data_IF_917645133773
#
_entry.id   IF_917645133773
#
_cell.length_a   1.000
_cell.length_b   1.000
_cell.length_c   1.000
_cell.angle_alpha   90.00
_cell.angle_beta   90.00
_cell.angle_gamma   90.00
#
_symmetry.space_group_name_H-M   'P 1'
#
loop_
_entity.id
_entity.type
_entity.pdbx_description
1 polymer ?
#
# COMPACT_ATOMS: atom_id res chain seq x y z
N UNK A 1 -23.29 -2.24 -15.14
CA UNK A 1 -22.80 -1.99 -13.94
C UNK A 1 -22.05 -3.13 -13.82
N UNK A 2 -20.79 -3.24 -13.36
CA UNK A 2 -19.93 -4.63 -13.00
C UNK A 2 -20.80 -5.09 -11.42
N UNK A 3 -20.73 -6.01 -11.44
CA UNK A 3 -21.00 -6.64 -10.14
C UNK A 3 -19.93 -6.30 -9.20
N UNK A 4 -20.22 -5.81 -7.17
CA UNK A 4 -19.13 -5.99 -7.09
C UNK A 4 -18.86 -7.26 -6.12
N UNK A 5 -17.72 -7.21 -5.98
CA UNK A 5 -17.06 -8.62 -5.86
C UNK A 5 -16.10 -8.81 -4.77
N UNK A 6 -16.97 -9.60 -3.28
CA UNK A 6 -15.52 -9.43 -2.37
C UNK A 6 -14.24 -9.79 -2.62
N UNK A 7 -13.33 -9.19 -2.43
CA UNK A 7 -12.03 -9.46 -3.05
C UNK A 7 -11.42 -8.92 -1.66
N UNK A 8 -9.74 -9.41 -1.34
CA UNK A 8 -8.43 -9.17 -1.06
C UNK A 8 -7.67 -8.29 -1.82
N UNK A 9 -7.25 -7.11 -1.55
CA UNK A 9 -6.66 -5.66 -2.25
C UNK A 9 -5.69 -5.62 -2.09
N UNK A 10 -4.33 -5.73 -2.55
CA UNK A 10 -2.87 -4.94 -2.16
C UNK A 10 -2.15 -3.77 -2.64
N UNK A 11 -1.76 -2.49 -1.77
CA UNK A 11 -1.18 -1.12 -2.43
C UNK A 11 -0.50 -1.06 -1.61
N UNK A 12 0.41 -1.03 -2.57
CA UNK A 12 1.82 -0.79 -2.36
C UNK A 12 2.46 0.47 -3.01
N UNK A 13 3.48 1.54 -2.26
CA UNK A 13 3.75 2.41 -2.70
C UNK A 13 5.62 2.57 -2.18
N UNK A 14 6.28 3.24 -3.52
CA UNK A 14 7.75 3.14 -2.77
C UNK A 14 7.88 4.88 -1.89
N UNK A 15 8.48 4.57 -0.78
CA UNK A 15 9.13 5.43 0.01
C UNK A 15 10.22 6.33 -0.92
N UNK A 16 10.06 7.95 -0.81
CA UNK A 16 10.83 8.92 -1.35
C UNK A 16 11.42 8.77 -2.68
N UNK A 17 9.93 8.38 -3.43
CA UNK A 17 10.08 7.88 -5.02
C UNK A 17 10.28 9.36 -5.67
N UNK A 18 9.44 10.65 -4.97
CA UNK A 18 9.66 11.70 -6.24
C UNK A 18 11.23 12.35 -5.90
N UNK A 19 11.99 11.86 -5.21
CA UNK A 19 13.29 12.54 -5.12
C UNK A 19 14.06 12.02 -5.94
N UNK A 20 13.98 10.94 -6.25
CA UNK A 20 14.10 10.06 -7.73
C UNK A 20 15.10 11.14 -8.98
N UNK A 21 16.15 10.63 -9.75
CA UNK A 21 16.04 11.37 -11.47
C UNK A 21 15.05 10.55 -12.39
N UNK A 22 14.74 10.68 -13.26
CA UNK A 22 13.95 10.02 -14.13
C UNK A 22 14.44 8.28 -14.43
N UNK A 23 15.90 8.73 -14.76
CA UNK A 23 16.25 6.96 -14.82
C UNK A 23 16.19 6.27 -13.24
N UNK A 24 16.67 6.88 -12.04
CA UNK A 24 15.92 6.11 -10.86
C UNK A 24 14.58 5.46 -10.69
N UNK A 25 13.76 6.22 -11.30
CA UNK A 25 12.48 6.21 -11.24
C UNK A 25 12.05 5.08 -11.88
N UNK A 26 12.37 4.92 -13.55
CA UNK A 26 12.23 4.12 -14.26
C UNK A 26 12.81 2.39 -13.51
N UNK A 27 13.84 2.81 -12.94
CA UNK A 27 14.40 1.36 -12.16
C UNK A 27 13.78 0.80 -11.30
N UNK A 28 13.32 2.29 -10.19
CA UNK A 28 12.53 1.68 -9.59
C UNK A 28 10.90 1.25 -9.52
N UNK A 29 10.81 1.95 -10.75
CA UNK A 29 9.39 1.15 -11.37
C UNK A 29 9.43 -0.08 -11.60
N UNK A 30 10.88 -0.36 -12.00
CA UNK A 30 11.08 -1.90 -12.60
C UNK A 30 10.79 -2.82 -11.90
N UNK A 31 11.75 -2.50 -10.93
CA UNK A 31 12.02 -3.10 -9.36
C UNK A 31 10.94 -3.60 -8.52
N UNK A 32 9.67 -2.36 -8.45
CA UNK A 32 8.45 -2.94 -7.59
C UNK A 32 7.95 -3.48 -8.45
N UNK A 33 7.89 -3.64 -9.93
CA UNK A 33 7.19 -5.05 -10.57
C UNK A 33 7.44 -6.03 -10.20
N UNK A 34 8.88 -6.00 -9.92
CA UNK A 34 9.66 -7.26 -9.44
C UNK A 34 9.35 -8.00 -8.36
N UNK A 35 9.19 -6.88 -7.62
CA UNK A 35 8.94 -7.41 -6.18
C UNK A 35 7.33 -8.00 -5.97
N UNK A 36 6.80 -7.15 -6.31
CA UNK A 36 5.26 -7.52 -6.16
C UNK A 36 4.40 -8.15 -6.95
N UNK A 37 5.28 -9.05 -8.25
CA UNK A 37 5.46 -10.47 -8.83
C UNK A 37 5.58 -11.53 -7.98
N UNK A 38 6.67 -11.35 -7.30
CA UNK A 38 7.85 -12.32 -6.69
C UNK A 38 6.60 -12.89 -5.21
N UNK A 39 5.73 -11.44 -4.71
CA UNK A 39 5.50 -11.53 -3.70
C UNK A 39 4.02 -12.40 -3.68
N UNK A 40 3.56 -12.16 -5.54
CA UNK A 40 2.22 -12.72 -5.68
C UNK A 40 2.52 -14.34 -5.85
N UNK A 41 3.52 -14.66 -6.68
CA UNK A 41 3.81 -15.97 -6.56
C UNK A 41 3.88 -16.81 -5.31
N UNK A 42 5.25 -16.45 -4.68
CA UNK A 42 5.29 -16.77 -3.10
C UNK A 42 3.88 -17.10 -2.42
N UNK A 43 2.56 -16.12 -2.24
CA UNK A 43 1.41 -16.26 -2.11
C UNK A 43 0.51 -17.40 -2.89
N UNK A 44 0.91 -17.93 -3.62
CA UNK A 44 0.37 -18.87 -4.45
C UNK A 44 -0.92 -17.84 -5.44
N UNK A 45 -0.80 -16.68 -5.43
CA UNK A 45 -1.69 -15.75 -6.20
C UNK A 45 -1.47 -15.49 -7.56
N UNK A 46 -2.71 -16.06 -8.43
CA UNK A 46 -2.32 -15.96 -10.14
C UNK A 46 -3.07 -14.23 -10.12
N UNK A 47 -2.22 -12.91 -10.55
CA UNK A 47 -2.60 -12.00 -11.31
C UNK A 47 -3.21 -12.32 -12.37
N UNK A 48 -4.70 -11.48 -12.33
CA UNK A 48 -4.55 -11.23 -14.34
C UNK A 48 -4.43 -9.62 -14.33
N UNK A 49 -4.21 -8.82 -15.47
CA UNK A 49 -3.65 -7.67 -16.08
C UNK A 49 -4.72 -6.60 -15.89
N UNK A 50 -6.07 -7.44 -15.56
CA UNK A 50 -7.04 -6.20 -15.89
C UNK A 50 -7.42 -6.43 -13.75
N UNK A 51 -6.54 -6.97 -13.02
CA UNK A 51 -6.82 -6.70 -11.65
C UNK A 51 -6.11 -6.02 -11.49
N UNK A 52 -4.87 -4.78 -11.82
CA UNK A 52 -3.82 -4.37 -11.58
C UNK A 52 -4.30 -2.81 -12.03
N UNK A 53 -4.04 -1.68 -11.23
CA UNK A 53 -3.71 -0.37 -11.37
C UNK A 53 -2.67 0.12 -10.76
N UNK A 54 -1.98 0.28 -11.43
CA UNK A 54 -0.17 1.71 -11.92
C UNK A 54 -0.64 2.91 -11.70
N UNK A 55 0.11 3.01 -10.37
CA UNK A 55 0.58 4.39 -9.92
C UNK A 55 1.79 5.45 -9.95
N UNK A 56 2.05 5.79 -10.82
CA UNK A 56 3.52 6.17 -10.71
C UNK A 56 4.39 5.64 -10.46
N UNK A 57 4.15 5.52 -8.99
CA UNK A 57 5.05 4.55 -7.54
C UNK A 57 4.51 3.86 -6.86
N UNK A 58 3.26 3.72 -6.92
CA UNK A 58 2.39 2.67 -6.93
C UNK A 58 2.00 1.70 -7.09
N UNK A 59 1.52 0.53 -6.78
CA UNK A 59 1.05 -0.61 -7.53
C UNK A 59 -0.65 -1.05 -6.84
N UNK A 60 -1.86 -1.01 -6.96
CA UNK A 60 -2.93 -1.59 -6.81
C UNK A 60 -3.07 -3.00 -7.46
N UNK A 61 -3.17 -4.15 -6.09
CA UNK A 61 -3.90 -5.69 -7.18
C UNK A 61 -5.02 -5.85 -6.40
N UNK A 62 -5.93 -6.57 -7.17
CA UNK A 62 -6.90 -7.32 -6.61
C UNK A 62 -6.84 -8.85 -7.05
N UNK A 63 -7.01 -9.26 -5.93
CA UNK A 63 -6.56 -10.52 -5.72
C UNK A 63 -7.99 -11.40 -6.18
N UNK A 64 -7.63 -12.64 -6.51
CA UNK A 64 -8.97 -13.45 -7.02
C UNK A 64 -9.99 -13.93 -5.80
N UNK A 65 -11.17 -13.40 -6.18
CA UNK A 65 -12.09 -14.00 -5.16
C UNK A 65 -12.05 -15.05 -4.55
N UNK A 66 -12.25 -15.54 -3.04
CA UNK A 66 -12.36 -17.28 -2.51
C UNK A 66 -11.04 -17.60 -2.07
N UNK A 67 -9.79 -16.70 -2.29
CA UNK A 67 -8.45 -16.64 -1.74
C UNK A 67 -8.34 -17.28 -0.05
N UNK A 68 -7.72 -17.82 0.26
CA UNK A 68 -7.29 -18.43 1.61
C UNK A 68 -6.35 -17.53 2.14
N UNK A 69 -7.07 -16.17 2.85
CA UNK A 69 -6.81 -14.88 3.21
C UNK A 69 -5.55 -15.01 4.23
N UNK A 70 -5.43 -15.73 4.62
CA UNK A 70 -4.34 -16.39 6.22
C UNK A 70 -3.56 -16.72 5.30
N UNK A 71 -3.63 -17.60 4.37
CA UNK A 71 -2.10 -17.84 3.64
C UNK A 71 -1.69 -17.18 2.76
N UNK A 72 -2.55 -16.60 2.05
CA UNK A 72 -2.14 -14.99 0.98
C UNK A 72 -1.34 -13.98 1.67
N UNK A 73 -1.68 -13.62 2.93
CA UNK A 73 -1.61 -12.40 3.55
C UNK A 73 -0.06 -12.93 3.97
N UNK A 74 0.15 -14.16 5.04
CA UNK A 74 1.40 -14.54 5.36
C UNK A 74 2.55 -14.96 3.98
N UNK A 75 2.15 -15.10 2.68
CA UNK A 75 3.04 -15.33 1.67
C UNK A 75 2.87 -13.99 1.00
N UNK A 76 2.32 -13.15 1.01
CA UNK A 76 2.29 -11.65 0.22
C UNK A 76 3.44 -10.67 1.24
N UNK A 77 3.56 -10.96 2.86
CA UNK A 77 4.35 -10.73 3.47
C UNK A 77 5.65 -11.01 3.81
N UNK A 78 5.64 -12.44 3.46
CA UNK A 78 6.83 -13.35 3.12
C UNK A 78 7.74 -12.54 1.75
N UNK A 79 6.73 -12.34 0.75
CA UNK A 79 7.50 -12.50 -0.51
C UNK A 79 8.00 -11.41 -0.89
N UNK A 80 6.70 -10.13 -0.24
CA UNK A 80 7.40 -8.65 -0.04
C UNK A 80 9.01 -8.67 0.74
N UNK A 81 9.22 -9.02 1.07
CA UNK A 81 10.35 -9.18 2.28
C UNK A 81 11.62 -9.61 1.68
N UNK A 82 11.35 -10.68 1.21
CA UNK A 82 12.27 -11.72 0.63
C UNK A 82 12.88 -10.95 -0.68
N UNK A 83 11.49 -10.30 -1.64
CA UNK A 83 12.07 -9.68 -2.28
C UNK A 83 12.81 -8.65 -2.52
N UNK A 84 12.63 -7.36 -1.41
CA UNK A 84 13.01 -6.68 -1.09
C UNK A 84 14.40 -6.52 -0.92
N UNK A 85 14.53 -7.70 0.11
CA UNK A 85 15.80 -8.04 0.27
C UNK A 85 17.05 -8.03 -1.04
N UNK A 86 16.54 -8.79 -1.94
CA UNK A 86 16.69 -9.55 -3.21
C UNK A 86 17.42 -8.79 -3.81
N UNK A 87 16.29 -7.47 -4.41
CA UNK A 87 16.23 -6.11 -5.10
C UNK A 87 17.57 -5.06 -4.77
N UNK A 88 17.41 -5.14 -2.91
CA UNK A 88 18.59 -4.29 -2.59
C UNK A 88 19.91 -4.70 -2.13
N UNK A 89 20.15 -5.67 -2.99
CA UNK A 89 21.75 -6.59 -2.64
C UNK A 89 22.68 -6.29 -3.35
N UNK A 90 22.11 -5.48 -4.45
CA UNK A 90 22.94 -4.11 -5.45
C UNK A 90 22.39 -2.77 -5.30
N UNK A 91 22.60 -1.90 -4.90
CA UNK A 91 22.02 -0.28 -3.76
C UNK A 91 22.94 0.39 -5.68
N UNK A 92 23.21 -0.32 -6.72
CA UNK A 92 23.71 0.56 -8.20
C UNK A 92 22.64 2.15 -7.90
N UNK A 93 21.21 1.11 -7.72
CA UNK A 93 20.55 2.11 -8.51
C UNK A 93 19.65 2.94 -6.79
N UNK A 94 19.81 2.64 -5.60
CA UNK A 94 20.10 3.08 -4.04
C UNK A 94 18.60 2.21 -4.11
N UNK A 95 18.40 1.85 -2.53
CA UNK A 95 17.48 1.39 -1.13
C UNK A 95 15.96 1.51 -1.70
N UNK A 96 15.57 0.31 -2.60
CA UNK A 96 14.08 0.28 -2.28
C UNK A 96 13.55 -0.20 -1.50
N UNK A 97 12.32 0.83 -1.07
CA UNK A 97 11.69 0.78 0.57
C UNK A 97 10.59 1.05 0.00
N UNK A 98 9.50 -0.05 0.66
CA UNK A 98 8.15 -0.10 0.14
C UNK A 98 7.44 0.24 1.50
N UNK A 99 6.19 1.07 1.40
CA UNK A 99 4.83 0.85 2.41
C UNK A 99 4.14 -0.14 1.27
N UNK A 100 2.83 -0.39 2.30
CA UNK A 100 2.07 -1.22 1.86
C UNK A 100 0.58 -1.54 2.67
N UNK A 101 0.25 -1.47 1.47
CA UNK A 101 -1.23 -1.84 2.71
C UNK A 101 -2.26 -3.01 2.06
N UNK A 102 -2.78 -3.86 3.18
CA UNK A 102 -4.17 -4.93 2.69
C UNK A 102 -5.38 -4.18 3.56
N UNK A 103 -6.39 -4.76 2.42
CA UNK A 103 -8.13 -4.74 2.46
C UNK A 103 -8.97 -5.36 2.13
N UNK A 104 -9.64 -5.75 2.51
CA UNK A 104 -10.74 -6.68 2.10
C UNK A 104 -12.44 -6.19 1.96
N UNK A 105 -12.84 -6.13 0.72
CA UNK A 105 -14.35 -6.15 0.88
C UNK A 105 -15.17 -5.88 -0.27
N UNK A 106 -16.03 -5.41 -0.95
CA UNK A 106 -16.99 -5.38 -2.06
C UNK A 106 -15.92 -4.43 -2.92
N UNK A 107 -15.67 -4.60 -4.16
CA UNK A 107 -14.83 -3.96 -5.05
C UNK A 107 -15.67 -4.31 -6.61
N UNK A 108 -15.69 -3.17 -7.49
CA UNK A 108 -16.46 -2.87 -8.78
C UNK A 108 -15.43 -1.91 -9.13
N UNK A 109 -15.29 -2.73 -10.71
CA UNK A 109 -14.66 -1.88 -11.60
C UNK A 109 -15.41 -0.94 -12.21
N UNK A 110 -14.37 0.45 -12.25
CA UNK A 110 -15.09 1.99 -12.33
C UNK A 110 -14.05 2.02 -14.05
N UNK A 111 -14.80 3.63 -14.47
CA UNK A 111 -14.32 4.02 -15.50
C UNK A 111 -12.62 4.23 -15.84
N UNK A 112 -12.16 4.42 -14.51
CA UNK A 112 -10.76 4.95 -13.69
C UNK A 112 -9.86 4.43 -13.26
N UNK A 113 -10.48 2.87 -12.84
CA UNK A 113 -10.08 1.91 -12.02
C UNK A 113 -11.07 1.73 -11.62
N UNK A 114 -10.43 0.71 -9.71
CA UNK A 114 -11.04 0.07 -8.95
C UNK A 114 -12.28 1.24 -7.82
N UNK A 115 -13.69 0.70 -7.70
CA UNK A 115 -13.82 1.61 -6.85
C UNK A 115 -14.81 0.83 -5.68
N UNK A 116 -14.71 0.67 -4.36
CA UNK A 116 -15.05 0.40 -3.39
C UNK A 116 -14.54 1.34 -2.06
N UNK A 117 -15.14 0.89 -0.99
CA UNK A 117 -14.80 1.37 0.78
C UNK A 117 -13.24 0.59 0.70
N UNK A 118 -12.76 -1.07 0.50
CA UNK A 118 -11.26 -1.66 0.69
C UNK A 118 -10.98 -0.94 0.14
N UNK A 119 -10.66 -0.33 -1.48
CA UNK A 119 -9.88 -0.06 -2.17
C UNK A 119 -9.75 1.61 -1.76
N UNK A 120 -10.53 2.17 -0.96
CA UNK A 120 -10.76 3.85 -0.29
C UNK A 120 -9.49 3.44 0.96
N UNK A 121 -10.07 2.30 1.56
CA UNK A 121 -9.19 2.17 2.47
C UNK A 121 -7.86 1.86 2.47
N UNK A 122 -7.71 1.14 2.04
CA UNK A 122 -6.02 0.60 1.42
C UNK A 122 -5.09 1.91 0.78
N UNK A 123 -5.76 2.57 0.48
CA UNK A 123 -5.49 3.65 -0.38
C UNK A 123 -5.33 4.95 0.88
N UNK A 124 -5.71 5.36 1.66
CA UNK A 124 -6.15 6.03 2.77
C UNK A 124 -5.44 5.55 3.98
N UNK A 125 -5.04 4.34 4.23
CA UNK A 125 -3.87 3.49 5.01
C UNK A 125 -2.58 3.63 4.65
N UNK A 126 -2.42 3.16 3.56
CA UNK A 126 -0.94 3.72 2.68
C UNK A 126 -0.67 5.27 3.32
N UNK A 127 -1.35 5.98 2.78
CA UNK A 127 -0.89 7.68 2.51
C UNK A 127 -0.86 7.98 4.19
N UNK A 128 -1.26 7.26 5.44
CA UNK A 128 -1.13 7.84 6.55
C UNK A 128 0.15 8.04 7.26
N UNK A 129 0.06 8.92 8.03
CA UNK A 129 1.39 9.63 8.97
C UNK A 129 2.37 8.64 9.27
N UNK A 130 1.16 7.71 10.42
CA UNK A 130 1.39 6.22 10.78
C UNK A 130 2.62 5.36 10.16
N UNK A 131 2.14 5.02 8.80
CA UNK A 131 2.41 3.98 8.22
C UNK A 131 3.91 4.68 7.67
N UNK A 132 3.98 5.71 7.31
CA UNK A 132 5.27 6.66 6.78
C UNK A 132 5.87 6.66 8.11
N UNK A 133 5.93 6.98 8.69
CA UNK A 133 6.50 6.97 10.27
C UNK A 133 7.22 5.69 11.04
N UNK A 134 6.70 5.17 10.66
CA UNK A 134 7.38 3.18 11.00
C UNK A 134 8.16 2.80 10.08
N UNK A 135 7.96 2.91 8.63
CA UNK A 135 8.54 2.94 7.91
C UNK A 135 10.12 4.02 8.01
N UNK A 136 9.86 4.77 8.34
CA UNK A 136 11.22 6.59 8.47
C UNK A 136 12.16 5.57 9.46
N UNK A 137 11.22 5.27 10.84
CA UNK A 137 11.77 4.78 12.28
C UNK A 137 12.58 3.69 12.00
N UNK A 138 12.51 2.93 10.88
CA UNK A 138 12.88 1.35 11.11
C UNK A 138 13.94 0.88 9.99
N UNK A 139 14.93 1.23 10.18
CA UNK A 139 16.21 1.62 9.31
C UNK A 139 16.90 0.42 8.96
N UNK A 140 16.27 -0.49 9.33
CA UNK A 140 17.04 -2.50 9.49
C UNK A 140 15.61 -2.69 8.45
N UNK A 141 14.79 -1.99 8.36
CA UNK A 141 14.20 -2.72 7.07
C UNK A 141 13.65 -1.93 6.15
N UNK A 142 12.99 -2.54 5.02
CA UNK A 142 12.73 -2.08 3.72
C UNK A 142 11.28 -2.35 3.39
N UNK A 143 10.24 -2.84 4.85
CA UNK A 143 8.81 -3.47 4.16
C UNK A 143 8.19 -2.71 5.56
N UNK A 144 7.32 -1.47 5.48
CA UNK A 144 6.01 -1.66 6.22
C UNK A 144 4.78 -1.78 6.17
N UNK A 145 3.54 -2.34 6.54
CA UNK A 145 2.30 -2.83 5.62
C UNK A 145 1.69 -2.45 6.83
N UNK A 146 0.64 -2.11 6.59
CA UNK A 146 -0.93 -1.67 7.33
C UNK A 146 -2.15 -2.67 6.88
N UNK A 147 -3.17 -3.49 7.82
CA UNK A 147 -3.91 -3.81 7.46
C UNK A 147 -5.35 -3.19 7.95
N UNK A 148 -6.32 -3.09 7.44
CA UNK A 148 -7.68 -2.88 7.77
C UNK A 148 -7.82 -3.29 9.06
N UNK A 149 -9.01 -3.01 10.45
CA UNK A 149 -9.20 -3.56 11.50
C UNK A 149 -10.00 -4.90 11.00
N UNK A 150 -11.06 -5.12 10.02
CA UNK A 150 -11.43 -6.08 10.08
C UNK A 150 -10.68 -7.55 9.14
N UNK A 151 -9.38 -7.17 8.51
CA UNK A 151 -8.56 -7.97 8.04
C UNK A 151 -7.78 -8.73 8.97
N UNK A 152 -7.72 -7.62 10.31
CA UNK A 152 -7.01 -8.20 11.26
C UNK A 152 -7.57 -9.12 12.53
N UNK A 153 -8.72 -8.39 12.75
CA UNK A 153 -9.53 -9.51 13.57
C UNK A 153 -9.58 -10.81 12.77
N UNK A 154 -10.18 -10.87 11.61
CA UNK A 154 -10.96 -12.06 11.41
C UNK A 154 -9.89 -12.94 10.73
N UNK A 155 -8.37 -12.70 10.60
CA UNK A 155 -7.69 -13.37 9.58
C UNK A 155 -6.48 -13.27 10.73
N UNK A 156 -5.55 -12.27 10.74
CA UNK A 156 -4.75 -11.84 11.71
C UNK A 156 -4.27 -12.64 13.21
N UNK A 157 -5.38 -12.29 13.32
CA UNK A 157 -5.61 -12.30 15.35
C UNK A 157 -5.51 -13.82 15.47
N UNK A 158 -6.08 -14.31 14.33
CA UNK A 158 -6.40 -16.19 14.50
C UNK A 158 -5.02 -16.59 14.44
N UNK A 159 -3.94 -16.00 14.21
CA UNK A 159 -2.93 -16.75 14.53
C UNK A 159 -2.61 -18.00 13.17
N UNK A 160 -3.18 -18.03 12.23
CA UNK A 160 -3.14 -18.57 11.07
C UNK A 160 -1.99 -18.59 10.07
N UNK A 161 -1.28 -19.84 9.61
CA UNK A 161 -0.39 -19.89 8.69
C UNK A 161 0.69 -18.60 9.16
N UNK A 162 1.19 -19.06 10.67
CA UNK A 162 2.53 -18.30 10.55
C UNK A 162 2.61 -16.73 11.21
N UNK A 163 0.84 -16.07 10.87
CA UNK A 163 1.00 -14.80 10.94
C UNK A 163 0.81 -14.78 12.89
N UNK A 164 1.63 -13.98 13.26
CA UNK A 164 2.29 -13.47 14.76
C UNK A 164 1.28 -12.42 15.06
N UNK A 165 0.04 -12.32 15.30
CA UNK A 165 -0.60 -11.12 15.97
C UNK A 165 -0.02 -10.37 16.84
N UNK A 166 1.25 -10.58 17.12
CA UNK A 166 1.80 -9.89 17.88
C UNK A 166 2.80 -9.00 17.44
N UNK A 167 2.91 -8.80 16.30
CA UNK A 167 3.90 -8.17 15.32
C UNK A 167 2.95 -7.08 14.65
N UNK A 168 1.49 -6.81 15.24
CA UNK A 168 0.77 -6.15 14.44
C UNK A 168 0.32 -4.88 15.65
N UNK A 169 1.14 -3.70 15.53
CA UNK A 169 0.77 -2.63 16.03
C UNK A 169 -1.03 -1.83 16.23
N UNK A 170 -1.47 -1.49 16.48
CA UNK A 170 -2.85 -0.95 16.66
C UNK A 170 -2.43 0.51 16.03
N UNK A 171 -3.00 1.12 15.32
CA UNK A 171 -3.23 2.63 15.01
C UNK A 171 -4.62 3.42 15.16
N UNK A 172 -4.72 4.58 14.82
CA UNK A 172 -5.99 5.47 14.44
C UNK A 172 -5.42 6.41 13.67
N UNK A 173 -5.64 5.81 12.34
CA UNK A 173 -5.53 6.68 11.21
C UNK A 173 -6.66 7.70 10.68
N UNK A 174 -6.53 8.63 11.20
CA UNK A 174 -7.41 9.99 11.08
C UNK A 174 -6.55 10.67 9.67
N UNK A 175 -7.47 10.82 8.54
CA UNK A 175 -7.33 12.26 7.48
C UNK A 175 -8.63 13.28 7.52
N UNK A 176 -8.30 14.06 8.13
CA UNK A 176 -9.76 15.57 8.65
C UNK A 176 -10.14 16.00 7.15
N UNK A 177 -8.94 16.24 5.91
CA UNK A 177 -9.26 16.80 4.89
C UNK A 177 -9.97 15.43 3.56
N UNK A 178 -9.89 14.85 4.14
CA UNK A 178 -10.52 13.59 3.10
C UNK A 178 -11.66 12.61 4.08
N UNK A 179 -12.56 13.62 5.30
CA UNK A 179 -12.94 12.94 5.56
C UNK A 179 -13.17 11.51 6.58
N UNK A 180 -11.54 10.87 6.98
CA UNK A 180 -11.48 9.78 6.69
C UNK A 180 -11.08 9.34 8.63
N UNK A 181 -11.85 8.60 9.10
CA UNK A 181 -11.30 7.63 10.08
C UNK A 181 -11.45 6.19 10.06
N UNK A 182 -10.28 5.37 10.00
CA UNK A 182 -10.12 4.07 11.00
C UNK A 182 -9.38 3.59 11.38
N UNK A 183 -9.59 2.38 12.42
CA UNK A 183 -8.49 1.77 12.57
C UNK A 183 -7.66 0.90 11.84
N UNK A 184 -6.17 0.91 11.90
CA UNK A 184 -5.49 0.12 11.35
C UNK A 184 -4.56 -0.58 11.88
N UNK A 185 -3.69 -1.48 11.39
CA UNK A 185 -2.81 -2.29 12.44
C UNK A 185 -1.64 -2.50 11.59
N UNK A 186 -0.28 -2.04 12.06
CA UNK A 186 0.95 -1.97 11.31
C UNK A 186 1.71 -2.77 11.59
N UNK A 187 2.21 -3.52 10.62
CA UNK A 187 3.53 -4.42 10.67
C UNK A 187 4.46 -3.80 9.76
N UNK A 188 5.87 -3.94 10.91
CA UNK A 188 7.07 -3.65 10.15
C UNK A 188 7.93 -4.92 10.39
N UNK A 189 7.96 -5.52 8.80
CA UNK A 189 8.36 -6.96 8.37
C UNK A 189 9.82 -6.54 8.81
N UNK A 190 10.27 -7.47 9.79
CA UNK A 190 12.13 -7.60 10.18
C UNK A 190 12.88 -7.75 8.67
N UNK A 191 14.18 -7.78 8.66
CA UNK A 191 14.72 -8.25 7.59
C UNK A 191 14.86 -9.65 7.69
N UNK A 192 14.78 -10.11 6.53
CA UNK A 192 15.04 -12.29 6.29
C UNK A 192 16.15 -12.69 7.45
N UNK A 193 15.96 -13.67 7.84
CA UNK A 193 17.20 -14.08 9.30
C UNK A 193 17.72 -15.16 8.62
N UNK A 194 17.83 -15.38 7.24
CA UNK A 194 19.13 -15.75 6.26
C UNK A 194 18.73 -15.14 5.11
N UNK A 195 19.74 -15.47 4.46
CA UNK A 195 19.86 -15.12 2.85
C UNK A 195 18.70 -15.61 2.26
N UNK A 196 17.93 -14.87 1.69
CA UNK A 196 16.31 -16.03 0.62
C UNK A 196 16.94 -16.16 -0.72
N UNK A 197 17.05 -17.60 -1.04
CA UNK A 197 17.39 -17.70 -2.78
C UNK A 197 16.32 -17.38 -3.45
N UNK A 198 16.33 -16.01 -3.81
CA UNK A 198 15.23 -15.77 -4.41
C UNK A 198 15.69 -15.07 -5.80
N UNK A 199 14.59 -16.00 -7.19
CA UNK A 199 14.96 -15.88 -8.29
C UNK A 199 14.08 -15.17 -8.67
N UNK A 200 14.17 -13.54 -8.76
CA UNK A 200 13.38 -12.71 -9.29
C UNK A 200 12.83 -13.13 -10.56
N UNK A 201 11.88 -12.69 -10.67
CA UNK A 201 11.08 -12.90 -12.02
C UNK A 201 11.81 -11.73 -13.12
N UNK A 202 11.76 -12.08 -14.45
CA UNK A 202 12.62 -11.08 -15.49
C UNK A 202 11.39 -10.35 -15.71
N UNK A 203 11.28 -9.41 -15.93
CA UNK A 203 10.38 -8.21 -16.53
C UNK A 203 11.19 -7.45 -17.68
N UNK A 204 10.28 -7.64 -18.94
CA UNK A 204 10.40 -7.15 -19.92
C UNK A 204 10.44 -5.38 -19.23
N UNK A 205 11.10 -4.72 -20.30
CA UNK A 205 10.93 -3.22 -20.07
C UNK A 205 9.87 -2.33 -20.17
N UNK A 206 9.15 -3.66 -20.95
CA UNK A 206 7.75 -2.66 -21.84
C UNK A 206 6.64 -2.86 -21.01
N UNK A 207 6.42 -3.41 -19.56
CA UNK A 207 5.92 -3.94 -18.60
C UNK A 207 5.24 -5.29 -18.69
N UNK A 208 5.33 -6.48 -20.02
CA UNK A 208 4.55 -7.20 -20.01
C UNK A 208 5.18 -8.80 -19.58
N UNK A 209 4.89 -8.91 -18.44
CA UNK A 209 5.50 -10.21 -18.07
C UNK A 209 4.61 -11.46 -18.28
N UNK A 210 3.49 -11.50 -19.21
CA UNK A 210 1.91 -12.42 -18.94
C UNK A 210 2.36 -13.21 -19.82
N UNK A 211 3.61 -13.44 -20.82
CA UNK A 211 3.80 -15.20 -22.19
C UNK A 211 4.24 -16.16 -21.82
N UNK A 212 4.89 -15.99 -20.53
CA UNK A 212 5.54 -17.29 -20.15
C UNK A 212 5.06 -18.14 -18.89
N UNK A 213 4.55 -19.52 -19.30
CA UNK A 213 4.28 -20.08 -18.00
C UNK A 213 5.25 -20.16 -17.31
N UNK A 214 5.04 -19.72 -15.78
CA UNK A 214 5.60 -19.86 -14.87
C UNK A 214 5.44 -21.05 -14.09
N UNK A 215 6.21 -22.22 -14.56
CA UNK A 215 6.69 -23.61 -14.16
C UNK A 215 7.31 -22.86 -12.44
N UNK A 216 6.10 -23.38 -11.77
CA UNK A 216 5.99 -23.22 -10.27
C UNK A 216 7.47 -23.77 -9.60
N UNK A 217 8.20 -23.31 -9.17
CA UNK A 217 9.50 -23.79 -7.97
C UNK A 217 9.15 -23.76 -6.93
N UNK A 218 8.78 -24.65 -7.01
CA UNK A 218 8.49 -25.42 -5.18
C UNK A 218 10.16 -25.92 -4.77
N UNK A 219 10.89 -24.92 -4.45
CA UNK A 219 12.17 -24.97 -3.42
C UNK A 219 11.88 -26.04 -2.47
N UNK A 220 11.69 -27.25 -3.08
CA UNK A 220 11.53 -28.07 -1.58
C UNK A 220 13.03 -28.57 -1.56
N UNK A 221 13.96 -28.11 0.08
CA UNK A 221 14.83 -28.44 0.17
C UNK A 221 15.67 -30.33 0.13
N UNK A 222 16.23 -30.64 -0.90
CA UNK A 222 17.07 -31.97 -0.99
C UNK A 222 17.90 -31.53 -2.11
N UNK A 223 19.31 -32.10 -1.90
CA UNK A 223 19.83 -32.33 -3.07
C UNK A 223 19.88 -33.66 -4.18
N UNK A 224 19.54 -33.19 -5.40
CA UNK A 224 19.37 -33.87 -6.70
C UNK A 224 18.90 -33.30 -7.49
N UNK A 225 19.90 -33.26 -8.55
CA UNK A 225 19.38 -33.11 -10.44
C UNK A 225 19.16 -34.27 -10.92
N UNK A 226 17.99 -34.49 -11.07
CA UNK A 226 17.34 -34.69 -12.06
C UNK A 226 16.70 -34.23 -13.79
N UNK A 227 17.56 -34.41 -14.67
CA UNK A 227 16.78 -33.61 -15.98
C UNK A 227 16.45 -34.65 -16.69
N UNK A 228 15.00 -34.90 -16.56
CA UNK A 228 14.27 -35.69 -17.38
C UNK A 228 12.58 -35.66 -17.08
N UNK A 229 11.78 -35.53 -18.07
CA UNK A 229 10.76 -36.23 -18.64
C UNK A 229 9.80 -36.40 -18.07
N UNK A 230 8.46 -35.74 -18.20
CA UNK A 230 6.95 -36.68 -17.94
C UNK A 230 6.46 -35.95 -16.54
N UNK A 231 5.93 -34.79 -16.90
CA UNK A 231 5.07 -34.01 -15.48
C UNK A 231 3.85 -34.71 -16.07
N UNK A 232 3.29 -35.66 -14.81
CA UNK A 232 1.79 -36.43 -14.71
C UNK A 232 0.96 -35.39 -14.88
N UNK A 233 0.00 -34.50 -15.57
CA UNK A 233 -1.17 -34.12 -15.85
C UNK A 233 -2.08 -34.35 -14.07
N UNK A 234 -1.49 -32.96 -13.24
CA UNK A 234 -3.21 -32.72 -12.49
C UNK A 234 -4.00 -31.85 -13.42
N UNK A 235 -4.92 -32.07 -13.74
CA UNK A 235 -5.82 -31.68 -13.81
C UNK A 235 -6.65 -30.40 -13.11
N UNK A 236 -6.02 -29.61 -13.18
CA UNK A 236 -6.51 -28.16 -12.28
C UNK A 236 -7.49 -27.91 -13.35
N UNK A 237 -8.75 -28.31 -12.75
CA UNK A 237 -9.96 -27.66 -13.99
C UNK A 237 -9.83 -25.84 -14.39
N UNK A 238 -9.86 -26.05 -15.40
CA UNK A 238 -10.16 -24.51 -16.50
C UNK A 238 -11.70 -23.82 -15.70
N UNK A 239 -11.11 -22.96 -15.05
CA UNK A 239 -12.65 -22.01 -14.78
C UNK A 239 -12.59 -20.98 -15.76
N UNK A 240 -13.81 -21.20 -16.05
CA UNK A 240 -14.12 -20.93 -17.31
C UNK A 240 -15.14 -19.16 -16.87
N UNK A 241 -14.23 -19.00 -16.35
CA UNK A 241 -14.45 -17.44 -15.74
C UNK A 241 -14.23 -16.45 -16.98
N UNK A 242 -15.22 -15.33 -17.19
CA UNK A 242 -14.71 -14.47 -17.83
C UNK A 242 -13.92 -12.87 -17.53
N UNK A 243 -12.75 -12.98 -18.01
CA UNK A 243 -12.44 -11.52 -17.70
C UNK A 243 -12.50 -10.39 -17.35
N UNK A 244 -12.35 -9.48 -16.34
CA UNK A 244 -13.43 -8.51 -15.98
C UNK A 244 -12.24 -7.64 -16.94
N UNK A 245 -13.37 -6.46 -17.67
CA UNK A 245 -12.67 -5.58 -18.82
C UNK A 245 -11.72 -4.97 -18.21
N UNK A 246 -10.44 -4.73 -19.14
CA UNK A 246 -9.28 -4.04 -18.70
C UNK A 246 -9.66 -2.72 -18.54
N UNK A 247 -8.86 -2.15 -17.50
CA UNK A 247 -8.72 -0.82 -17.23
C UNK A 247 -7.56 -0.21 -18.13
N UNK A 248 -8.04 0.60 -18.61
CA UNK A 248 -6.73 1.35 -19.71
C UNK A 248 -5.84 1.94 -19.09
N UNK A 249 -4.74 2.36 -19.33
CA UNK A 249 -3.29 2.24 -18.38
C UNK A 249 -3.42 3.96 -18.76
N UNK A 250 -3.65 4.83 -17.71
CA UNK A 250 -3.73 6.14 -17.82
C UNK A 250 -2.49 6.72 -16.87
N UNK A 251 -1.32 6.51 -17.53
CA UNK A 251 -0.27 7.57 -16.64
C UNK A 251 -0.85 8.79 -16.60
N UNK A 252 -1.07 9.30 -15.47
CA UNK A 252 -1.79 10.45 -15.06
C UNK A 252 -1.52 10.72 -13.37
N UNK A 253 -0.46 11.53 -12.69
CA UNK A 253 -1.07 11.80 -11.21
C UNK A 253 -2.09 12.50 -11.11
N UNK A 254 -3.47 12.17 -10.76
CA UNK A 254 -4.39 12.97 -10.68
C UNK A 254 -5.64 11.82 -9.62
N UNK A 255 -5.58 12.25 -7.97
CA UNK A 255 -6.81 11.85 -7.28
C UNK A 255 -6.81 13.04 -6.22
N UNK A 256 -6.39 14.08 -6.11
CA UNK A 256 -7.10 14.74 -5.21
C UNK A 256 -8.49 15.62 -6.23
N UNK A 257 -9.40 15.52 -5.68
CA UNK A 257 -10.84 15.95 -5.37
C UNK A 257 -11.99 15.22 -6.35
N UNK A 258 -12.13 13.71 -6.35
CA UNK A 258 -13.29 13.36 -6.82
C UNK A 258 -14.58 12.59 -5.77
N UNK A 259 -14.51 13.04 -4.52
CA UNK A 259 -16.03 12.75 -3.59
C UNK A 259 -16.54 13.67 -3.13
N UNK A 260 -17.30 14.85 -3.58
CA UNK A 260 -17.93 15.79 -3.19
C UNK A 260 -18.82 14.80 -2.15
N UNK A 261 -19.02 14.64 -0.96
CA UNK A 261 -20.11 14.35 0.17
C UNK A 261 -20.36 15.81 0.86
N UNK A 262 -21.89 16.02 0.81
CA UNK A 262 -22.79 16.73 1.23
C UNK A 262 -22.42 16.70 3.13
N UNK A 263 -22.75 18.28 3.71
CA UNK A 263 -22.36 18.34 4.99
C UNK A 263 -23.13 17.99 5.95
N UNK A 264 -24.46 17.59 5.58
CA UNK A 264 -25.46 17.69 6.79
C UNK A 264 -26.53 16.42 6.66
N UNK A 265 -25.71 16.31 8.32
CA UNK A 265 -26.16 14.43 8.50
C UNK A 265 -25.23 14.06 9.51
N UNK A 266 -25.90 15.09 10.52
CA UNK A 266 -25.08 14.85 12.01
C UNK A 266 -26.11 15.56 12.96
N UNK A 267 -27.29 15.17 13.30
CA UNK A 267 -28.34 15.16 14.30
C UNK A 267 -27.92 14.51 15.41
N UNK A 268 -27.49 15.17 16.58
CA UNK A 268 -28.35 14.13 17.77
C UNK A 268 -27.25 13.30 18.78
N UNK A 269 -26.59 13.58 19.50
CA UNK A 269 -26.25 13.23 20.90
C UNK A 269 -26.17 14.24 22.10
N UNK A 270 -26.83 14.14 22.36
CA UNK A 270 -27.51 15.21 23.87
C UNK A 270 -26.42 14.55 24.90
N UNK A 271 -25.89 16.34 25.72
CA UNK A 271 -25.64 16.41 26.99
C UNK A 271 -24.33 16.22 27.68
N UNK A 272 -24.15 17.82 27.67
CA UNK A 272 -23.27 18.69 28.73
C UNK A 272 -24.29 19.89 29.47
N UNK A 273 -23.84 19.73 30.33
CA UNK A 273 -24.49 20.92 31.11
C UNK A 273 -23.66 22.63 31.02
N UNK A 274 -24.96 22.99 30.74
CA UNK A 274 -24.53 24.38 30.37
C UNK A 274 -23.64 24.88 32.09
N UNK A 275 -22.29 26.36 31.46
CA UNK A 275 -21.74 27.11 32.40
C UNK A 275 -22.99 28.79 32.21
N UNK A 276 -23.20 28.82 33.54
CA UNK A 276 -24.28 30.56 33.28
C UNK A 276 -23.23 31.60 33.04
N UNK A 277 -23.59 32.08 31.81
CA UNK A 277 -23.09 33.45 31.57
C UNK A 277 -23.11 34.55 32.45
N UNK A 278 -22.22 35.53 32.98
CA UNK A 278 -22.34 36.48 33.62
C UNK A 278 -22.26 37.84 32.73
N UNK A 279 -22.91 38.96 32.75
CA UNK A 279 -22.95 39.79 31.90
C UNK A 279 -22.02 41.23 32.27
N UNK A 280 -21.71 42.32 31.54
CA UNK A 280 -21.09 43.71 31.48
C UNK A 280 -19.85 44.02 31.87
N UNK A 281 -18.81 44.23 31.04
CA UNK A 281 -18.02 45.26 30.76
C UNK A 281 -17.86 46.05 29.22
N UNK A 282 -17.77 47.12 29.20
CA UNK A 282 -17.98 47.50 27.97
C UNK A 282 -17.17 48.29 27.68
N UNK A 283 -16.55 49.03 26.26
CA UNK A 283 -16.04 50.22 25.52
C UNK A 283 -14.53 50.46 25.39
N UNK A 284 -14.07 50.79 24.51
CA UNK A 284 -12.84 51.55 24.67
C UNK A 284 -12.08 51.51 23.20
N UNK A 285 -12.32 51.80 22.21
CA UNK A 285 -11.36 52.40 21.46
C UNK A 285 -10.74 53.61 20.94
N UNK A 286 -9.54 53.97 21.03
CA UNK A 286 -9.84 54.72 19.72
C UNK A 286 -7.89 54.86 18.91
N UNK A 287 -8.03 54.78 17.73
CA UNK A 287 -6.97 55.19 17.34
C UNK A 287 -5.69 55.17 16.61
N UNK A 288 -4.69 55.02 15.63
CA UNK A 288 -4.82 56.02 14.51
C UNK A 288 -3.48 56.88 15.02
N UNK A 289 -2.49 56.19 13.81
CA UNK A 289 -1.30 56.87 13.22
C UNK A 289 -0.31 56.54 13.61
N UNK A 290 0.60 56.57 12.98
CA UNK A 290 1.13 56.69 11.15
C UNK A 290 3.21 56.50 11.17
N UNK A 291 3.69 55.97 9.70
CA UNK A 291 4.14 56.38 9.57
C UNK A 291 5.26 56.80 10.19
N UNK A 292 6.85 55.92 9.20
CA UNK A 292 7.97 56.90 9.16
C UNK A 292 9.75 56.34 9.36
N UNK A 293 10.15 55.68 8.97
CA UNK A 293 11.20 55.55 7.79
C UNK A 293 12.66 55.92 8.73
N UNK A 294 13.80 55.46 8.30
CA UNK A 294 14.73 55.59 8.29
C UNK A 294 16.01 55.47 9.47
N UNK A 295 16.94 55.06 9.52
CA UNK A 295 18.45 54.79 8.04
C UNK A 295 19.32 53.83 8.79
N UNK A 296 19.89 53.18 7.71
CA UNK A 296 21.45 52.38 7.95
C UNK A 296 22.06 53.35 9.31
N UNK A 297 23.44 52.22 9.29
CA UNK A 297 25.03 52.74 9.78
C UNK A 297 26.05 51.87 9.22
N UNK A 298 26.92 52.04 8.83
CA UNK A 298 28.45 51.14 8.23
C UNK A 298 29.09 51.47 9.21
N UNK A 299 29.96 50.37 9.15
CA UNK A 299 31.42 50.45 9.46
C UNK A 299 32.17 50.47 10.92
N UNK A 300 32.74 49.26 10.86
CA UNK A 300 34.05 49.39 10.86
C UNK A 300 34.92 49.67 12.62
N UNK A 301 35.68 48.53 13.03
CA UNK A 301 36.62 48.46 13.83
C UNK A 301 37.27 47.18 14.91
N UNK A 302 37.98 46.40 14.86
CA UNK A 302 39.33 46.36 14.62
C UNK A 302 39.32 44.92 14.37
#
# INVERSE_FOLDING_TARGET
MSPAVRQLCLFADIEGYSRHRAPEQVEAQHRLLQVMWYACSTAGVRIHPSHRQDQGDGQLLLLQPGVDEATVIAGLITGLRDALYEVNRNIGWGRLRLRAALSQGAIQVGATGYIGVAVVAASRLLDSPDLRTALAKSRHTDLALIVTDDLYQDVIRQGHSGLDAARFQRVQVANRKKAFRATGWVHVAPPPAENPNVLLPHIERDGRPWRTGMLGVAVTGGAGLLVGGAVAGYELGAFDGDPLPAVADHHGALGQDLYGYDPDGFDDVDGLPEVPHHPDAGWGDPGGWDDGHHDSWSADHI
#
